data_IF_364470694262
#
_entry.id   IF_364470694262
#
_cell.length_a   1.000
_cell.length_b   1.000
_cell.length_c   1.000
_cell.angle_alpha   90.00
_cell.angle_beta   90.00
_cell.angle_gamma   90.00
#
_symmetry.space_group_name_H-M   'P 1'
#
loop_
_entity.id
_entity.type
_entity.pdbx_description
1 polymer ?
#
# COMPACT_ATOMS: atom_id res chain seq x y z
N UNK A 1 23.54 -30.00 -11.85
CA UNK A 1 23.02 -28.76 -10.97
C UNK A 1 21.53 -28.74 -11.15
N UNK A 2 20.44 -29.12 -10.90
CA UNK A 2 19.31 -28.98 -10.80
C UNK A 2 18.90 -27.15 -10.38
N UNK A 3 18.67 -26.22 -11.15
CA UNK A 3 18.28 -25.22 -11.28
C UNK A 3 17.10 -25.38 -10.22
N UNK A 4 16.84 -25.27 -9.11
CA UNK A 4 15.94 -24.74 -8.54
C UNK A 4 15.10 -23.68 -8.77
N UNK A 5 14.04 -23.89 -9.69
CA UNK A 5 13.01 -22.84 -10.14
C UNK A 5 12.17 -22.71 -9.05
N UNK A 6 11.73 -22.26 -8.32
CA UNK A 6 10.62 -21.69 -7.65
C UNK A 6 9.51 -20.86 -8.58
N UNK A 7 8.46 -21.61 -8.16
CA UNK A 7 6.98 -20.82 -9.29
C UNK A 7 5.57 -21.24 -8.20
N UNK A 8 6.03 -19.74 -7.10
CA UNK A 8 4.80 -19.56 -6.44
C UNK A 8 3.92 -18.40 -6.80
N UNK A 9 2.27 -17.82 -6.20
CA UNK A 9 2.10 -17.16 -6.78
C UNK A 9 1.90 -16.69 -5.24
N UNK A 10 2.95 -15.90 -4.53
CA UNK A 10 2.48 -15.09 -3.57
C UNK A 10 2.07 -13.58 -3.70
N UNK A 11 0.57 -13.94 -3.05
CA UNK A 11 -0.16 -12.88 -2.97
C UNK A 11 0.78 -11.06 -2.08
N UNK A 12 1.50 -10.89 -2.73
CA UNK A 12 2.46 -9.51 -2.54
C UNK A 12 1.89 -8.58 -3.00
N UNK A 13 1.17 -7.26 -1.79
CA UNK A 13 1.00 -6.24 -2.04
C UNK A 13 2.35 -5.43 -2.44
N UNK A 14 2.30 -3.84 -2.72
CA UNK A 14 2.95 -3.15 -2.80
C UNK A 14 3.83 -2.94 -1.36
N UNK A 15 4.82 -2.93 -0.79
CA UNK A 15 5.36 -2.67 0.17
C UNK A 15 5.00 -0.98 0.49
N UNK A 16 5.50 -0.52 -0.38
CA UNK A 16 5.43 1.18 0.11
C UNK A 16 4.01 1.29 0.02
N UNK A 17 3.22 1.30 -1.01
CA UNK A 17 1.54 1.25 -0.60
C UNK A 17 1.12 1.22 0.96
N UNK A 18 1.30 -0.19 1.18
CA UNK A 18 1.12 -0.84 2.45
C UNK A 18 1.52 0.00 3.66
N UNK A 19 2.88 0.17 3.75
CA UNK A 19 3.90 1.27 4.82
C UNK A 19 3.57 2.45 4.94
N UNK A 20 2.89 3.52 3.46
CA UNK A 20 2.35 4.44 3.66
C UNK A 20 1.24 4.85 4.17
N UNK A 21 0.33 3.22 3.46
CA UNK A 21 -1.30 3.68 3.76
C UNK A 21 -1.27 3.67 5.66
N UNK A 22 -0.42 2.83 6.45
CA UNK A 22 -0.34 3.06 7.54
C UNK A 22 -0.20 4.35 7.85
N UNK A 23 0.73 5.18 7.84
CA UNK A 23 0.98 6.50 8.18
C UNK A 23 0.18 7.35 7.52
N UNK A 24 -0.72 7.16 6.62
CA UNK A 24 -1.56 7.73 5.72
C UNK A 24 -2.92 8.08 6.89
N UNK A 25 -3.46 6.38 7.12
CA UNK A 25 -4.58 6.17 8.04
C UNK A 25 -4.20 7.10 9.06
N UNK A 26 -3.03 7.14 9.93
CA UNK A 26 -2.74 7.89 10.95
C UNK A 26 -3.33 9.26 10.92
N UNK A 27 -2.51 9.86 9.46
CA UNK A 27 -2.59 11.11 9.26
C UNK A 27 -4.08 11.87 8.65
N UNK A 28 -4.98 10.65 8.29
CA UNK A 28 -6.36 11.02 7.62
C UNK A 28 -6.94 11.28 9.23
N UNK A 29 -6.84 10.04 10.48
CA UNK A 29 -7.18 10.26 11.43
C UNK A 29 -7.48 11.44 12.30
N UNK A 30 -5.82 12.06 12.26
CA UNK A 30 -5.59 13.36 12.83
C UNK A 30 -6.26 14.49 12.10
N UNK A 31 -6.26 14.11 11.04
CA UNK A 31 -7.04 15.50 10.05
C UNK A 31 -8.51 15.22 10.42
N UNK A 32 -9.15 14.07 10.61
CA UNK A 32 -10.75 14.15 10.92
C UNK A 32 -10.68 15.17 12.13
N UNK A 33 -9.78 14.30 13.01
CA UNK A 33 -9.70 15.06 14.67
C UNK A 33 -9.52 16.97 14.95
N UNK A 34 -8.43 17.38 14.08
CA UNK A 34 -7.93 18.65 13.91
C UNK A 34 -8.82 19.33 13.04
N UNK A 35 -8.92 19.08 11.59
CA UNK A 35 -9.46 19.90 10.56
C UNK A 35 -10.86 19.61 10.64
N UNK A 36 -11.56 18.41 11.28
CA UNK A 36 -12.87 18.28 10.97
C UNK A 36 -13.37 17.89 9.46
N UNK A 37 -12.25 17.64 8.82
CA UNK A 37 -12.65 17.10 7.29
C UNK A 37 -13.59 15.82 6.98
N UNK A 38 -14.72 16.54 5.84
CA UNK A 38 -15.72 15.12 6.09
C UNK A 38 -14.83 14.12 4.90
N UNK A 39 -14.20 14.19 4.02
CA UNK A 39 -13.40 13.63 3.25
C UNK A 39 -12.44 12.67 4.21
N UNK A 40 -11.78 12.87 5.03
CA UNK A 40 -11.30 12.20 5.75
C UNK A 40 -11.55 11.25 6.78
N UNK A 41 -13.00 11.80 7.14
CA UNK A 41 -13.90 11.16 8.29
C UNK A 41 -14.36 9.71 7.19
N UNK A 42 -15.37 10.31 5.75
CA UNK A 42 -15.36 9.17 4.69
C UNK A 42 -14.72 7.72 4.60
N UNK A 43 -13.23 8.40 4.05
CA UNK A 43 -12.00 7.53 3.91
C UNK A 43 -12.06 6.44 5.50
N UNK A 44 -11.91 6.84 6.88
CA UNK A 44 -11.48 6.29 7.78
C UNK A 44 -13.03 5.19 7.93
N UNK A 45 -13.84 5.55 7.82
CA UNK A 45 -15.63 5.04 7.72
C UNK A 45 -15.59 3.91 6.57
N UNK A 46 -15.06 4.11 5.50
CA UNK A 46 -14.56 3.14 4.71
C UNK A 46 -14.20 1.91 5.06
N UNK A 47 -12.76 2.01 5.14
CA UNK A 47 -11.59 1.76 5.76
C UNK A 47 -12.12 0.85 6.71
N UNK A 48 -12.89 1.20 8.21
CA UNK A 48 -13.37 0.56 9.01
C UNK A 48 -14.58 -0.21 8.51
N UNK A 49 -15.05 0.38 8.06
CA UNK A 49 -15.97 -0.73 7.20
C UNK A 49 -15.74 -2.00 6.52
N UNK A 50 -14.24 -1.92 5.82
CA UNK A 50 -14.37 -3.22 5.33
C UNK A 50 -13.03 -3.93 6.46
N UNK A 51 -12.27 -3.22 7.20
CA UNK A 51 -11.34 -4.11 8.37
C UNK A 51 -12.49 -4.73 9.37
N UNK A 52 -12.80 -3.68 9.84
CA UNK A 52 -13.64 -3.91 11.75
C UNK A 52 -14.67 -5.19 11.59
N UNK A 53 -15.21 -5.86 10.43
CA UNK A 53 -16.20 -6.94 10.65
C UNK A 53 -15.20 -7.95 10.61
N UNK A 54 -14.07 -7.96 10.22
CA UNK A 54 -13.00 -9.55 10.47
C UNK A 54 -12.67 -9.76 11.79
N UNK A 55 -13.04 -8.38 13.04
CA UNK A 55 -12.86 -8.91 14.48
C UNK A 55 -13.79 -10.02 14.59
N UNK A 56 -15.14 -9.90 13.84
CA UNK A 56 -16.13 -10.80 14.52
C UNK A 56 -15.60 -12.56 13.69
N UNK A 57 -14.24 -12.81 12.76
CA UNK A 57 -14.55 -14.15 12.27
C UNK A 57 -13.00 -14.36 12.67
N UNK A 58 -12.08 -13.75 13.63
CA UNK A 58 -10.69 -14.29 14.48
C UNK A 58 -11.07 -16.15 14.89
N UNK A 59 -11.71 -16.25 14.59
CA UNK A 59 -12.10 -18.09 15.01
C UNK A 59 -12.11 -18.97 13.48
N UNK A 60 -11.64 -18.22 12.46
CA UNK A 60 -11.95 -18.53 11.02
C UNK A 60 -10.58 -18.43 10.54
N UNK A 61 -10.00 -19.33 9.54
CA UNK A 61 -8.68 -19.15 8.66
C UNK A 61 -8.93 -17.86 8.04
N UNK A 62 -8.18 -16.94 8.39
CA UNK A 62 -7.70 -16.15 7.41
C UNK A 62 -6.60 -15.41 6.53
N UNK A 63 -7.21 -15.13 5.04
CA UNK A 63 -5.84 -15.14 4.69
C UNK A 63 -5.92 -13.32 3.74
N UNK A 64 -4.45 -13.09 3.89
CA UNK A 64 -4.19 -11.96 3.19
C UNK A 64 -4.84 -11.08 2.06
N UNK A 65 -4.98 -11.90 1.11
CA UNK A 65 -5.90 -11.49 -0.01
C UNK A 65 -7.13 -10.72 0.34
N UNK A 66 -7.93 -11.33 1.47
CA UNK A 66 -8.84 -10.76 1.75
C UNK A 66 -8.84 -9.04 1.95
N UNK A 67 -7.73 -8.52 2.35
CA UNK A 67 -7.36 -7.09 2.03
C UNK A 67 -8.07 -6.52 1.11
N UNK A 68 -8.22 -6.84 -0.01
CA UNK A 68 -8.82 -6.40 -1.07
C UNK A 68 -9.90 -5.59 -0.91
N UNK A 69 -10.91 -5.85 0.30
CA UNK A 69 -11.88 -5.02 0.98
C UNK A 69 -11.63 -3.88 1.38
N UNK A 70 -10.75 -3.55 1.86
CA UNK A 70 -10.38 -2.39 2.51
C UNK A 70 -9.25 -1.65 2.07
N UNK A 71 -8.77 -2.04 0.88
CA UNK A 71 -7.17 -1.58 0.03
C UNK A 71 -8.04 -0.27 -0.97
N UNK A 72 -9.16 -0.17 -1.52
CA UNK A 72 -9.07 1.31 -1.93
C UNK A 72 -9.14 2.42 -1.08
N UNK A 73 -9.88 1.99 0.35
CA UNK A 73 -9.68 2.74 1.49
C UNK A 73 -8.17 3.51 1.27
N UNK A 74 -7.69 2.61 1.69
CA UNK A 74 -6.76 2.79 2.17
C UNK A 74 -5.44 3.42 1.18
N UNK A 75 -5.52 3.51 -0.25
CA UNK A 75 -5.37 3.97 -1.46
C UNK A 75 -5.34 5.50 -1.39
N UNK A 76 -7.00 5.23 -1.10
CA UNK A 76 -7.42 7.00 -1.31
C UNK A 76 -6.90 7.46 0.24
N UNK A 77 -6.50 7.02 1.38
CA UNK A 77 -5.62 7.82 2.63
C UNK A 77 -4.34 7.79 1.94
N UNK A 78 -3.46 7.54 1.05
CA UNK A 78 -2.27 8.15 0.50
C UNK A 78 -2.55 8.94 -0.24
N UNK A 79 -4.03 9.16 -1.14
CA UNK A 79 -3.72 10.12 -2.29
C UNK A 79 -4.24 11.12 -1.05
N UNK A 80 -4.85 10.81 -0.23
CA UNK A 80 -5.37 12.12 0.36
C UNK A 80 -4.19 12.99 1.48
N UNK A 81 -3.32 12.05 1.81
CA UNK A 81 -1.96 12.53 2.53
C UNK A 81 -1.00 13.49 1.54
N UNK A 82 -0.75 12.44 0.28
CA UNK A 82 -0.41 13.36 -0.77
C UNK A 82 -0.63 14.85 -1.50
N UNK A 83 -1.98 14.77 -1.22
CA UNK A 83 -2.76 15.91 -1.32
C UNK A 83 -2.68 16.85 -0.77
N UNK A 84 -2.34 17.21 0.36
CA UNK A 84 -1.94 17.54 1.73
C UNK A 84 -0.21 17.91 1.50
N UNK A 85 0.46 17.13 1.21
CA UNK A 85 1.78 17.14 0.80
C UNK A 85 2.02 17.90 -0.20
N UNK A 86 1.04 18.10 -1.36
CA UNK A 86 1.20 19.18 -2.63
C UNK A 86 0.47 20.29 -2.05
N UNK A 87 -0.28 20.85 -1.36
CA UNK A 87 -0.96 21.69 -1.17
C UNK A 87 -1.41 22.45 -2.04
N UNK A 88 -1.76 24.17 -1.70
CA UNK A 88 -2.13 24.94 -2.80
C UNK A 88 -1.44 25.31 -3.76
N UNK A 89 -2.03 25.60 -4.98
CA UNK A 89 -1.62 25.92 -6.47
C UNK A 89 -0.60 27.17 -6.22
N UNK A 90 -1.11 28.40 -5.14
CA UNK A 90 -0.25 29.90 -5.16
C UNK A 90 1.33 29.04 -4.37
N UNK A 91 1.64 28.05 -3.61
CA UNK A 91 2.45 28.07 -2.98
C UNK A 91 3.84 28.10 -3.43
N UNK A 92 4.73 28.69 -3.33
CA UNK A 92 6.16 29.17 -3.49
C UNK A 92 7.12 27.84 -3.62
N UNK A 93 7.08 26.92 -2.70
CA UNK A 93 7.69 25.67 -2.64
C UNK A 93 6.78 24.26 -3.58
N UNK A 94 5.66 24.67 -4.43
CA UNK A 94 4.93 24.17 -4.65
C UNK A 94 5.59 22.98 -6.44
N UNK A 95 6.51 23.77 -6.87
CA UNK A 95 7.50 22.74 -7.80
C UNK A 95 8.22 21.29 -7.04
N UNK A 96 9.11 21.99 -6.14
CA UNK A 96 9.66 21.12 -4.78
C UNK A 96 8.36 19.98 -4.19
N UNK A 97 7.04 20.00 -3.90
CA UNK A 97 6.29 19.76 -3.64
C UNK A 97 5.89 18.59 -4.66
N UNK A 98 5.66 18.93 -5.60
CA UNK A 98 5.20 18.33 -6.73
C UNK A 98 6.26 16.94 -7.01
N UNK A 99 7.82 17.17 -7.04
CA UNK A 99 8.81 16.52 -7.07
C UNK A 99 8.63 15.26 -6.11
N UNK A 100 8.42 15.93 -4.81
CA UNK A 100 8.35 14.68 -3.76
C UNK A 100 7.09 13.68 -4.30
N UNK A 101 5.65 14.57 -3.97
CA UNK A 101 4.68 13.21 -4.67
C UNK A 101 5.14 12.77 -6.16
N UNK A 102 5.38 13.08 -7.12
CA UNK A 102 5.79 12.58 -8.06
C UNK A 102 7.04 11.24 -8.41
N UNK A 103 7.71 11.73 -7.08
CA UNK A 103 8.62 10.58 -6.85
C UNK A 103 8.40 9.34 -6.17
N UNK A 104 7.26 9.99 -4.80
CA UNK A 104 6.89 8.85 -4.43
C UNK A 104 5.99 7.93 -5.57
N UNK A 105 5.16 8.58 -6.40
CA UNK A 105 4.36 7.65 -6.95
C UNK A 105 5.27 6.72 -8.42
N UNK A 106 6.46 7.32 -8.63
CA UNK A 106 7.46 6.23 -9.37
C UNK A 106 8.17 5.73 -8.75
N UNK A 107 8.16 5.48 -7.66
CA UNK A 107 9.00 4.60 -6.79
C UNK A 107 7.98 3.30 -6.60
N UNK A 108 6.46 3.65 -6.38
CA UNK A 108 5.18 3.00 -6.26
C UNK A 108 5.89 2.10 -7.72
N UNK A 109 5.49 2.64 -8.65
CA UNK A 109 5.32 1.85 -10.12
C UNK A 109 6.44 1.21 -10.71
N UNK A 110 7.23 1.84 -9.96
CA UNK A 110 8.88 1.02 -9.71
C UNK A 110 9.46 -0.27 -9.18
N UNK A 111 8.71 -0.40 -7.75
CA UNK A 111 8.19 -1.49 -6.88
C UNK A 111 7.23 -3.05 -7.33
N UNK A 112 6.18 -1.53 -8.19
CA UNK A 112 4.95 -3.12 -8.91
C UNK A 112 6.12 -3.47 -9.80
N UNK A 113 6.48 -2.61 -11.33
CA UNK A 113 7.21 -3.60 -11.97
C UNK A 113 8.71 -4.75 -11.21
N UNK A 114 9.10 -4.23 -10.06
CA UNK A 114 10.02 -5.19 -9.60
C UNK A 114 9.69 -6.45 -9.22
N UNK A 115 8.42 -6.66 -8.39
CA UNK A 115 7.57 -7.77 -7.56
C UNK A 115 6.95 -8.53 -8.74
N UNK A 116 6.40 -7.77 -10.29
CA UNK A 116 5.65 -8.07 -11.28
C UNK A 116 5.87 -9.47 -11.58
N UNK A 117 7.41 -10.35 -11.74
CA UNK A 117 7.62 -11.45 -12.37
C UNK A 117 6.49 -12.46 -11.00
N UNK A 118 6.65 -12.21 -9.87
CA UNK A 118 6.20 -12.95 -8.64
C UNK A 118 4.54 -12.47 -8.55
N UNK A 119 4.23 -11.30 -9.34
CA UNK A 119 2.49 -11.30 -9.38
C UNK A 119 1.99 -12.10 -10.49
N UNK A 120 2.86 -12.16 -11.81
CA UNK A 120 2.14 -13.01 -12.99
C UNK A 120 2.62 -14.29 -12.99
N UNK A 121 3.26 -14.64 -12.15
CA UNK A 121 3.91 -16.14 -11.73
C UNK A 121 4.74 -16.68 -12.79
N UNK A 122 5.65 -15.96 -13.09
CA UNK A 122 6.87 -16.08 -14.22
C UNK A 122 7.85 -17.04 -13.33
N UNK A 123 8.33 -18.06 -14.55
CA UNK A 123 9.56 -18.88 -13.86
C UNK A 123 10.53 -17.81 -13.62
N UNK A 124 10.98 -17.71 -12.76
CA UNK A 124 12.48 -16.94 -12.34
C UNK A 124 13.40 -17.94 -11.44
N UNK A 125 14.89 -17.78 -12.21
CA UNK A 125 15.39 -17.81 -10.86
C UNK A 125 15.45 -18.36 -9.29
N UNK A 126 15.65 -19.12 -8.89
CA UNK A 126 15.29 -18.89 -7.08
C UNK A 126 16.60 -17.71 -6.75
N UNK A 127 17.14 -17.38 -6.91
CA UNK A 127 18.35 -16.05 -6.13
C UNK A 127 17.37 -14.87 -6.39
N UNK A 128 16.80 -14.67 -7.73
CA UNK A 128 16.34 -13.94 -7.98
C UNK A 128 14.82 -13.59 -7.38
N UNK A 129 14.12 -14.54 -7.06
CA UNK A 129 12.96 -14.59 -6.23
C UNK A 129 13.59 -14.33 -4.82
N UNK A 130 14.37 -15.16 -4.62
CA UNK A 130 14.65 -14.69 -2.93
C UNK A 130 15.28 -13.77 -2.14
N UNK A 131 15.71 -12.58 -3.78
CA UNK A 131 15.89 -11.17 -3.24
C UNK A 131 14.82 -10.60 -3.35
N UNK A 132 13.41 -11.12 -3.77
CA UNK A 132 12.25 -9.82 -3.77
C UNK A 132 11.39 -10.26 -2.54
N UNK A 133 12.24 -11.72 -1.41
CA UNK A 133 11.56 -12.42 -0.20
C UNK A 133 12.68 -11.12 0.78
N UNK A 134 12.24 -9.94 0.86
CA UNK A 134 12.92 -8.96 1.62
C UNK A 134 12.72 -9.60 3.09
N UNK A 135 11.60 -10.01 3.70
CA UNK A 135 11.20 -10.51 4.91
C UNK A 135 11.18 -12.47 4.86
N UNK A 136 11.89 -12.85 5.78
CA UNK A 136 11.96 -14.14 5.97
C UNK A 136 9.81 -14.73 6.04
N UNK A 137 9.21 -13.76 6.67
CA UNK A 137 7.75 -14.44 6.64
C UNK A 137 7.37 -14.52 5.49
N UNK A 138 7.87 -14.02 4.01
CA UNK A 138 6.95 -14.17 2.76
C UNK A 138 8.16 -15.31 1.91
N UNK A 139 8.39 -15.99 2.92
CA UNK A 139 8.85 -17.57 2.22
C UNK A 139 7.85 -18.42 2.83
#
# INVERSE_FOLDING_TARGET
MAKTCSQEITALGNPLIWWAGILALLFVAYSLLRKRDWRAGAILTGFAAGYLPWFAFLHRTVFSFYGIVFLPWLVLAVTYALGEILGSPDDENRPLRIGIVSLFVAVAILLFYYFLPVLDGQVIPYTRWHSMMWFSSWI
#
